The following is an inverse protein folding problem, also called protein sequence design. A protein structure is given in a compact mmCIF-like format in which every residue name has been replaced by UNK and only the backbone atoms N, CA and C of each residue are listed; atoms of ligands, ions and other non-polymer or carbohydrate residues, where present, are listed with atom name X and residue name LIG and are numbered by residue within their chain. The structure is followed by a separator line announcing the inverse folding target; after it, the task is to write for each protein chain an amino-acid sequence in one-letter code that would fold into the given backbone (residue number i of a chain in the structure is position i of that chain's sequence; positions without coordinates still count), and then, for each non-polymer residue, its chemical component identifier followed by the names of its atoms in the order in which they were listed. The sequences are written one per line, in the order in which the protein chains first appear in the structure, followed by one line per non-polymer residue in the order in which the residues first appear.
data_IF_840289601456
#
_entry.id   IF_840289601456
#
_cell.length_a   1.000
_cell.length_b   1.000
_cell.length_c   1.000
_cell.angle_alpha   90.00
_cell.angle_beta   90.00
_cell.angle_gamma   90.00
#
_symmetry.space_group_name_H-M   'P 1'
#
loop_
_entity.id
_entity.type
_entity.pdbx_description
1 polymer ?
#
# COMPACT_ATOMS: atom_id res chain seq x y z
N UNK A 1 22.20 33.21 23.86
CA UNK A 1 20.79 32.11 23.89
C UNK A 1 19.99 33.23 25.25
N UNK A 2 20.17 33.02 26.23
CA UNK A 2 19.50 33.58 27.62
C UNK A 2 19.18 34.91 27.50
N UNK A 3 20.44 35.57 26.89
CA UNK A 3 19.89 37.05 26.33
C UNK A 3 18.57 37.32 25.22
N UNK A 4 18.61 36.34 24.28
CA UNK A 4 17.38 36.79 23.75
C UNK A 4 16.12 35.90 24.32
N UNK A 5 16.33 35.26 24.67
CA UNK A 5 15.54 34.35 26.08
C UNK A 5 14.28 35.91 26.70
N UNK A 6 15.22 36.11 26.88
CA UNK A 6 14.70 37.53 28.35
C UNK A 6 14.47 38.13 27.46
N UNK A 7 14.97 38.97 26.44
CA UNK A 7 14.69 39.85 25.44
C UNK A 7 13.22 39.35 25.17
N UNK A 8 12.61 38.45 24.18
CA UNK A 8 11.51 37.45 23.77
C UNK A 8 10.99 37.68 25.17
N UNK A 9 10.77 36.74 26.08
CA UNK A 9 10.13 37.03 27.15
C UNK A 9 9.23 38.82 27.87
N UNK A 10 10.51 39.44 27.85
CA UNK A 10 9.73 40.98 27.92
C UNK A 10 8.59 41.08 27.26
N UNK A 11 9.17 41.10 25.45
CA UNK A 11 8.19 41.22 24.71
C UNK A 11 6.73 40.50 24.80
N UNK A 12 6.74 39.48 25.15
CA UNK A 12 5.50 38.85 25.35
C UNK A 12 5.02 39.20 26.32
N UNK A 13 5.27 39.60 27.42
CA UNK A 13 4.84 40.87 28.67
C UNK A 13 4.01 42.05 28.49
N UNK A 14 4.53 42.83 27.48
CA UNK A 14 4.12 43.97 26.72
C UNK A 14 3.02 43.81 25.67
N UNK A 15 2.10 44.85 25.74
CA UNK A 15 1.53 45.68 24.83
C UNK A 15 1.87 45.04 23.24
N UNK A 16 2.99 45.07 22.84
CA UNK A 16 3.80 45.08 21.67
C UNK A 16 3.83 43.84 21.23
N UNK A 17 3.20 42.32 21.91
CA UNK A 17 3.08 41.21 21.70
C UNK A 17 1.88 40.94 20.31
N UNK A 18 0.49 41.96 20.89
CA UNK A 18 -0.28 41.98 20.30
C UNK A 18 -0.08 42.64 18.50
N UNK A 19 -0.01 43.65 18.69
CA UNK A 19 1.15 44.38 16.98
C UNK A 19 1.32 43.14 16.19
N UNK A 20 2.72 42.76 16.73
CA UNK A 20 3.55 41.76 16.02
C UNK A 20 3.18 40.33 15.67
N UNK A 21 2.03 40.04 16.61
CA UNK A 21 0.81 39.17 16.38
C UNK A 21 0.04 39.43 15.12
N UNK A 22 -0.74 40.72 15.23
CA UNK A 22 -1.74 41.02 14.29
C UNK A 22 -0.99 41.37 12.53
N UNK A 23 0.25 41.96 13.04
CA UNK A 23 0.89 42.13 12.12
C UNK A 23 1.36 40.71 11.16
N UNK A 24 1.55 39.80 12.08
CA UNK A 24 2.26 38.21 11.67
C UNK A 24 0.67 37.71 10.44
N UNK A 25 -0.65 38.00 11.23
CA UNK A 25 -1.48 37.17 11.41
C UNK A 25 -2.09 37.80 9.95
N UNK A 26 -2.13 39.05 9.25
CA UNK A 26 -2.19 39.75 8.28
C UNK A 26 -1.41 39.13 7.01
N UNK A 27 -0.01 39.10 7.26
CA UNK A 27 1.29 38.44 6.39
C UNK A 27 0.27 36.94 6.24
N UNK A 28 -0.07 36.51 7.12
CA UNK A 28 -0.74 34.92 7.00
C UNK A 28 -1.83 34.38 6.02
N UNK A 29 -2.71 35.28 6.31
CA UNK A 29 -3.81 35.70 5.49
C UNK A 29 -3.69 36.00 4.33
N UNK A 30 -2.80 37.09 3.95
CA UNK A 30 -2.04 37.24 2.16
C UNK A 30 -1.75 36.19 1.89
N UNK A 31 -0.45 35.59 2.42
CA UNK A 31 0.14 34.30 1.72
C UNK A 31 -1.17 33.18 1.38
N UNK A 32 -1.92 32.76 2.22
CA UNK A 32 -3.10 32.07 1.94
C UNK A 32 -3.88 32.55 0.54
N UNK A 33 -4.17 33.51 0.71
CA UNK A 33 -5.09 33.97 -0.20
C UNK A 33 -4.08 33.81 -1.92
N UNK A 34 -3.24 33.94 -1.08
CA UNK A 34 -2.15 34.24 -2.97
C UNK A 34 -1.74 32.45 -3.22
N UNK A 35 -1.84 31.76 -2.20
CA UNK A 35 -1.60 30.23 -2.55
C UNK A 35 -3.17 29.48 -3.45
N UNK A 36 -4.04 30.44 -2.61
CA UNK A 36 -5.36 29.49 -3.25
C UNK A 36 -5.75 30.43 -4.77
N UNK A 37 -5.41 31.50 -4.86
CA UNK A 37 -5.64 32.56 -5.82
C UNK A 37 -4.85 31.56 -7.37
N UNK A 38 -3.73 31.09 -6.77
CA UNK A 38 -2.56 30.03 -7.88
C UNK A 38 -3.26 28.43 -7.92
N UNK A 39 -4.13 28.28 -6.83
CA UNK A 39 -4.51 27.06 -6.99
C UNK A 39 -3.63 26.30 -6.36
N UNK A 40 -2.72 26.65 -5.26
CA UNK A 40 -1.84 25.62 -5.03
C UNK A 40 -2.53 24.74 -3.93
N UNK A 41 -2.13 23.05 -3.83
CA UNK A 41 -2.18 22.51 -3.18
C UNK A 41 -1.88 22.49 -1.62
N UNK A 42 -2.54 23.31 -0.94
CA UNK A 42 -2.56 24.05 0.65
C UNK A 42 -3.06 23.16 1.71
N UNK A 43 -2.14 22.65 2.46
CA UNK A 43 -2.33 21.41 3.42
C UNK A 43 -2.36 22.25 5.36
N UNK A 44 -2.15 23.35 5.19
CA UNK A 44 -1.32 24.08 6.18
C UNK A 44 -2.78 24.31 6.89
N UNK A 45 -3.04 24.91 7.91
CA UNK A 45 -4.06 25.71 8.89
C UNK A 45 -3.67 27.18 8.21
N UNK A 46 -4.65 27.97 7.93
CA UNK A 46 -4.93 29.77 7.93
C UNK A 46 -4.13 30.35 8.74
N UNK A 47 -3.91 29.77 10.00
CA UNK A 47 -3.51 31.05 11.49
C UNK A 47 -2.32 30.22 11.46
N UNK A 48 -1.56 28.94 10.81
CA UNK A 48 0.03 28.81 11.10
C UNK A 48 1.03 29.72 10.35
N UNK A 49 2.01 29.87 11.14
CA UNK A 49 3.50 30.66 10.46
C UNK A 49 3.77 29.39 9.58
N UNK A 50 3.83 28.46 9.28
CA UNK A 50 4.20 27.39 8.35
C UNK A 50 3.21 26.77 7.61
N UNK A 51 3.31 27.52 6.61
CA UNK A 51 2.70 26.81 5.82
C UNK A 51 3.67 25.65 5.14
N UNK A 52 2.54 24.68 4.07
CA UNK A 52 2.95 23.64 3.82
C UNK A 52 2.16 22.92 2.27
N UNK A 53 2.75 23.24 1.25
CA UNK A 53 1.80 22.92 -0.09
C UNK A 53 2.66 21.36 -0.96
N UNK A 54 1.35 20.78 -0.62
CA UNK A 54 1.48 19.40 -0.81
C UNK A 54 2.08 19.07 -2.54
N UNK A 55 3.16 18.24 -2.59
CA UNK A 55 4.10 18.00 -3.84
C UNK A 55 3.34 16.46 -4.25
N UNK A 56 3.13 15.74 -3.20
CA UNK A 56 3.36 14.06 -3.11
C UNK A 56 4.81 13.35 -3.31
N UNK A 57 5.33 12.90 -4.43
CA UNK A 57 6.32 12.35 -3.89
C UNK A 57 7.86 13.05 -3.85
N UNK A 58 8.48 12.38 -3.03
CA UNK A 58 9.95 12.99 -2.60
C UNK A 58 10.98 13.74 -4.29
N UNK A 59 10.72 12.80 -5.04
CA UNK A 59 11.52 13.68 -6.34
C UNK A 59 10.61 14.58 -7.21
N UNK A 60 9.51 15.01 -6.82
CA UNK A 60 8.81 16.21 -7.01
C UNK A 60 8.98 17.46 -5.87
N UNK A 61 9.40 16.92 -4.98
CA UNK A 61 10.04 17.91 -4.04
C UNK A 61 11.43 18.11 -3.99
N UNK A 62 11.91 17.35 -4.58
CA UNK A 62 13.73 17.57 -4.51
C UNK A 62 13.73 18.62 -6.09
N UNK A 63 12.84 18.29 -6.66
CA UNK A 63 12.39 18.91 -8.14
C UNK A 63 11.97 20.54 -7.71
N UNK A 64 11.04 20.48 -7.19
CA UNK A 64 10.94 21.79 -6.95
C UNK A 64 11.87 22.50 -5.75
N UNK A 65 12.29 22.42 -4.45
CA UNK A 65 13.36 22.90 -4.22
C UNK A 65 14.51 23.08 -5.01
N UNK A 66 15.40 22.20 -5.89
CA UNK A 66 16.28 22.40 -6.87
C UNK A 66 15.86 23.97 -7.78
N UNK A 67 14.71 24.38 -8.10
CA UNK A 67 13.89 25.28 -8.56
C UNK A 67 14.06 26.39 -8.04
N UNK A 68 13.55 26.30 -6.85
CA UNK A 68 13.43 27.80 -6.00
C UNK A 68 14.99 28.42 -5.46
N UNK A 69 15.41 27.39 -5.64
CA UNK A 69 17.16 27.49 -5.07
C UNK A 69 17.65 28.47 -6.10
N UNK A 70 17.47 27.92 -7.20
CA UNK A 70 17.82 28.70 -8.40
C UNK A 70 17.48 30.21 -8.55
N UNK A 71 15.81 30.43 -8.38
CA UNK A 71 15.62 31.47 -7.98
C UNK A 71 15.91 32.45 -6.93
N UNK A 72 16.56 31.70 -6.13
CA UNK A 72 17.10 32.44 -4.95
C UNK A 72 16.41 32.51 -3.94
N UNK A 73 15.12 31.31 -3.84
CA UNK A 73 14.28 31.24 -2.46
C UNK A 73 14.86 30.02 -1.76
N UNK A 74 14.87 29.85 -0.27
CA UNK A 74 15.39 29.11 0.32
C UNK A 74 13.99 28.37 1.10
N UNK A 75 13.58 26.98 0.96
CA UNK A 75 12.35 26.68 1.27
C UNK A 75 13.19 25.20 1.90
N UNK A 76 11.99 24.71 2.72
CA UNK A 76 12.51 23.30 2.86
C UNK A 76 11.54 22.13 2.67
N UNK A 77 11.47 20.59 2.96
CA UNK A 77 10.69 19.89 2.23
C UNK A 77 10.42 19.50 3.24
N UNK A 78 9.14 18.19 3.47
CA UNK A 78 8.80 17.51 4.21
C UNK A 78 8.46 16.67 3.58
N UNK A 79 9.30 15.38 4.13
CA UNK A 79 9.60 14.12 4.19
C UNK A 79 9.52 12.85 4.60
N UNK A 80 9.28 11.62 4.20
CA UNK A 80 10.09 10.91 5.07
C UNK A 80 10.88 10.44 5.89
N UNK A 81 10.64 10.36 7.04
CA UNK A 81 9.90 9.78 8.02
C UNK A 81 8.85 11.01 8.92
N UNK A 82 9.30 12.63 8.78
CA UNK A 82 8.26 13.75 9.35
C UNK A 82 6.73 13.40 8.72
N UNK A 83 6.83 13.16 7.18
CA UNK A 83 5.14 12.21 6.51
C UNK A 83 5.45 11.80 5.67
N UNK A 84 4.29 10.81 5.67
CA UNK A 84 4.10 9.66 4.39
C UNK A 84 5.18 10.10 3.37
N UNK A 85 5.51 8.97 2.95
CA UNK A 85 6.44 8.97 1.37
C UNK A 85 5.79 9.44 0.40
N UNK A 86 4.29 9.02 0.37
CA UNK A 86 3.52 10.02 -1.07
C UNK A 86 3.12 11.26 -0.44
N UNK A 87 3.31 11.74 0.50
CA UNK A 87 3.07 12.73 0.83
C UNK A 87 4.17 13.90 1.46
N UNK A 88 5.12 13.98 0.49
CA UNK A 88 6.13 15.14 0.69
C UNK A 88 5.39 16.54 0.07
N UNK A 89 5.92 17.50 0.73
CA UNK A 89 5.53 18.99 0.33
C UNK A 89 6.63 20.23 0.68
N UNK A 90 6.78 21.27 -0.03
CA UNK A 90 7.52 22.28 0.47
C UNK A 90 6.59 22.75 1.83
N UNK A 91 7.77 22.90 2.53
CA UNK A 91 7.36 23.62 4.24
C UNK A 91 8.10 25.03 4.09
N UNK A 92 7.70 26.14 4.65
CA UNK A 92 8.15 27.58 4.53
C UNK A 92 7.57 28.10 5.82
N UNK A 93 7.97 29.19 6.06
CA UNK A 93 7.48 29.68 7.43
C UNK A 93 7.62 30.97 6.77
N UNK A 94 6.69 31.92 7.36
CA UNK A 94 5.99 33.47 7.14
C UNK A 94 7.11 34.19 8.46
N UNK A 95 6.99 35.36 8.42
CA UNK A 95 7.59 35.76 9.72
C UNK A 95 7.70 37.25 9.68
N UNK A 96 6.79 38.01 10.70
CA UNK A 96 6.95 39.52 10.73
C UNK A 96 8.22 40.44 9.69
N UNK A 97 9.47 39.67 9.67
CA UNK A 97 10.71 40.51 8.59
C UNK A 97 10.07 40.14 7.11
N UNK A 98 9.72 39.30 7.05
CA UNK A 98 9.03 39.09 5.02
C UNK A 98 8.37 40.36 4.94
N UNK A 99 8.29 40.71 3.85
CA UNK A 99 7.80 42.12 3.28
C UNK A 99 6.16 41.25 2.36
N UNK A 100 5.68 42.27 1.79
CA UNK A 100 4.85 41.78 1.25
C UNK A 100 5.18 41.12 -0.05
N UNK A 101 6.14 41.77 -0.85
CA UNK A 101 6.96 41.17 -2.00
C UNK A 101 7.58 39.97 -2.33
N UNK A 102 8.24 39.56 -0.77
CA UNK A 102 8.80 38.53 -0.51
C UNK A 102 7.87 37.25 -0.52
N UNK A 103 6.46 37.44 0.01
CA UNK A 103 5.50 36.62 0.04
C UNK A 103 4.88 36.41 -1.30
N UNK A 104 4.75 37.55 -2.46
CA UNK A 104 4.24 37.73 -3.67
C UNK A 104 5.19 36.57 -4.61
N UNK A 105 6.70 37.00 -4.51
CA UNK A 105 8.00 36.36 -5.04
C UNK A 105 7.47 34.98 -4.97
N UNK A 106 7.65 34.82 -3.83
CA UNK A 106 7.29 33.42 -2.84
C UNK A 106 6.61 32.19 -3.69
N UNK A 107 5.25 32.91 -3.46
CA UNK A 107 4.31 32.16 -3.90
C UNK A 107 4.27 31.93 -5.40
N UNK A 108 4.47 33.08 -6.29
CA UNK A 108 4.49 33.08 -7.90
C UNK A 108 5.43 32.34 -8.31
N UNK A 109 6.45 32.33 -7.72
CA UNK A 109 7.52 31.25 -8.10
C UNK A 109 7.34 29.73 -7.87
N UNK A 110 6.36 29.31 -6.57
CA UNK A 110 6.13 28.06 -6.65
C UNK A 110 5.07 27.47 -7.51
N UNK A 111 4.13 28.54 -7.74
CA UNK A 111 3.01 28.66 -8.89
C UNK A 111 3.58 28.04 -9.86
N UNK A 112 4.69 29.19 -10.42
CA UNK A 112 5.64 29.00 -12.02
C UNK A 112 6.41 27.24 -12.33
N UNK A 113 6.31 26.94 -11.18
CA UNK A 113 7.91 25.87 -10.73
C UNK A 113 6.53 24.57 -10.83
N UNK A 114 5.50 24.48 -10.40
CA UNK A 114 4.77 23.30 -9.81
C UNK A 114 4.11 22.44 -11.00
N UNK A 115 3.54 23.55 -12.27
CA UNK A 115 3.35 21.96 -12.98
C UNK A 115 4.54 21.55 -13.96
N UNK A 116 5.50 22.71 -13.79
CA UNK A 116 7.13 22.05 -14.72
C UNK A 116 7.73 20.92 -13.84
N UNK A 117 7.74 20.63 -12.87
CA UNK A 117 8.12 19.86 -11.81
C UNK A 117 7.49 18.48 -11.95
N UNK A 118 6.20 18.49 -11.79
CA UNK A 118 5.25 17.74 -12.09
C UNK A 118 5.52 17.00 -13.10
N UNK A 119 5.45 17.69 -14.57
CA UNK A 119 5.74 16.89 -15.74
C UNK A 119 6.73 16.88 -16.08
N UNK A 120 8.09 17.14 -15.19
CA UNK A 120 9.49 16.65 -15.49
C UNK A 120 9.59 14.99 -14.38
N UNK A 121 8.58 14.83 -14.05
CA UNK A 121 8.43 13.71 -13.00
C UNK A 121 7.76 12.66 -13.68
N UNK A 122 6.34 13.04 -14.57
CA UNK A 122 5.92 12.35 -15.21
C UNK A 122 4.66 12.19 -14.40
N UNK A 123 4.23 13.09 -13.54
CA UNK A 123 3.21 13.72 -12.52
C UNK A 123 2.34 14.53 -13.10
N UNK A 124 0.90 14.65 -12.40
CA UNK A 124 -0.08 14.99 -12.59
C UNK A 124 -0.62 15.74 -10.78
N UNK A 125 -1.34 16.58 -10.79
CA UNK A 125 -1.91 17.33 -9.97
C UNK A 125 -2.98 16.05 -9.88
N UNK A 126 -3.43 15.63 -10.69
CA UNK A 126 -4.62 14.44 -9.35
C UNK A 126 -3.71 13.56 -8.67
N UNK A 127 -2.40 12.84 -9.03
CA UNK A 127 -1.62 12.38 -8.61
C UNK A 127 -1.09 13.02 -7.19
N UNK A 128 -1.16 14.16 -6.75
CA UNK A 128 -0.46 15.07 -5.85
C UNK A 128 -2.51 14.76 -4.57
N UNK A 129 -3.14 14.82 -5.62
CA UNK A 129 -4.42 14.97 -4.69
C UNK A 129 -4.98 13.60 -3.84
N UNK A 130 -4.48 12.83 -5.03
CA UNK A 130 -4.97 11.45 -4.58
C UNK A 130 -3.84 11.09 -3.42
N UNK A 131 -2.22 11.55 -3.04
CA UNK A 131 -1.31 11.16 -2.19
C UNK A 131 -1.93 11.55 -0.96
N UNK A 132 -2.48 13.08 -0.96
CA UNK A 132 -3.46 13.98 0.14
C UNK A 132 -4.34 13.14 0.32
N UNK A 133 -5.01 12.80 -0.17
CA UNK A 133 -6.62 11.81 -0.03
C UNK A 133 -7.19 13.10 0.28
N UNK A 134 -7.47 14.50 -0.06
CA UNK A 134 -8.00 15.47 0.19
C UNK A 134 -8.91 15.80 -1.44
N UNK A 135 -9.87 15.37 -1.60
CA UNK A 135 -10.99 16.15 -2.51
C UNK A 135 -10.68 17.81 -2.51
N UNK A 136 -9.68 18.44 -2.21
CA UNK A 136 -9.51 19.91 -2.18
C UNK A 136 -10.50 20.42 -3.40
N UNK A 137 -11.25 20.44 -3.20
CA UNK A 137 -12.44 21.28 -4.00
C UNK A 137 -11.36 22.74 -4.57
N UNK A 138 -11.08 22.06 -5.86
CA UNK A 138 -10.65 23.05 -6.52
C UNK A 138 -12.08 23.97 -7.83
N UNK A 139 -12.32 24.82 -7.29
CA UNK A 139 -12.66 25.83 -8.48
C UNK A 139 -12.04 25.77 -9.62
N UNK A 140 -12.05 25.26 -10.51
CA UNK A 140 -11.24 25.07 -11.90
C UNK A 140 -11.77 26.33 -12.66
N UNK A 141 -11.08 27.14 -12.76
CA UNK A 141 -11.12 28.05 -13.85
C UNK A 141 -10.52 27.76 -14.44
N UNK A 142 -11.63 26.99 -15.81
CA UNK A 142 -11.76 26.39 -16.73
C UNK A 142 -10.81 27.14 -18.11
N UNK A 143 -9.94 28.18 -17.85
CA UNK A 143 -9.27 28.70 -18.70
C UNK A 143 -7.91 28.68 -18.95
N UNK A 144 -7.43 27.88 -18.31
CA UNK A 144 -5.44 27.72 -18.36
C UNK A 144 -5.05 26.46 -18.27
N UNK A 145 -5.97 25.29 -18.82
CA UNK A 145 -5.25 23.70 -18.97
C UNK A 145 -6.09 23.45 -20.23
N UNK A 146 -6.82 23.99 -20.97
CA UNK A 146 -7.06 23.40 -21.85
C UNK A 146 -5.91 22.15 -23.06
N UNK A 147 -5.42 21.73 -22.17
CA UNK A 147 -4.98 20.03 -22.98
C UNK A 147 -6.32 19.71 -24.05
N UNK A 148 -6.24 19.22 -24.94
CA UNK A 148 -7.50 18.49 -25.38
C UNK A 148 -7.38 17.09 -25.12
N UNK A 149 -8.89 17.37 -24.56
CA UNK A 149 -9.18 16.08 -24.03
C UNK A 149 -9.22 14.68 -24.88
N UNK A 150 -8.18 14.04 -24.58
CA UNK A 150 -8.21 12.58 -25.31
C UNK A 150 -9.47 12.13 -24.52
N UNK A 151 -9.92 11.01 -25.29
CA UNK A 151 -11.62 10.71 -24.68
C UNK A 151 -10.97 9.95 -23.15
N UNK A 152 -11.64 10.58 -22.27
CA UNK A 152 -11.03 9.38 -21.03
C UNK A 152 -11.65 8.33 -20.95
N UNK A 153 -10.76 7.33 -21.02
CA UNK A 153 -11.60 5.59 -21.25
C UNK A 153 -12.23 5.67 -20.32
N UNK A 154 -13.49 4.92 -20.36
CA UNK A 154 -14.90 5.04 -19.30
C UNK A 154 -14.57 3.60 -18.72
N UNK A 155 -14.05 3.70 -17.18
CA UNK A 155 -14.18 1.96 -16.82
C UNK A 155 -15.21 2.42 -15.76
N UNK A 156 -15.75 0.69 -15.93
CA UNK A 156 -16.26 0.51 -14.73
C UNK A 156 -15.86 -0.23 -13.93
N UNK A 157 -16.09 0.23 -12.58
CA UNK A 157 -15.37 -0.75 -11.39
C UNK A 157 -16.90 -1.49 -10.84
N UNK A 158 -16.57 -2.47 -10.44
CA UNK A 158 -17.50 -3.40 -9.66
C UNK A 158 -16.89 -3.72 -8.14
N UNK A 159 -17.30 -3.95 -7.23
CA UNK A 159 -17.05 -3.94 -6.04
C UNK A 159 -18.02 -4.60 -5.30
N UNK A 160 -17.37 -5.85 -4.89
CA UNK A 160 -18.28 -6.66 -3.51
C UNK A 160 -17.69 -7.12 -2.48
N UNK A 161 -18.32 -7.50 -1.65
CA UNK A 161 -17.21 -7.93 -0.18
C UNK A 161 -17.86 -9.76 -0.15
N UNK A 162 -18.86 -9.86 -1.09
CA UNK A 162 -18.45 -11.79 -1.43
C UNK A 162 -18.69 -12.07 -2.54
N UNK A 163 -17.96 -13.17 -2.90
CA UNK A 163 -17.94 -14.01 -3.79
C UNK A 163 -18.91 -14.21 -4.24
N UNK A 164 -20.25 -14.82 -3.63
CA UNK A 164 -21.73 -15.37 -4.01
C UNK A 164 -22.00 -13.57 -4.48
N UNK A 165 -21.77 -13.07 -5.08
CA UNK A 165 -22.10 -11.78 -6.34
C UNK A 165 -21.45 -11.61 -7.36
N UNK A 166 -20.19 -12.03 -7.43
CA UNK A 166 -19.77 -12.42 -8.48
C UNK A 166 -19.97 -13.20 -9.29
N UNK A 167 -19.86 -13.25 -10.59
CA UNK A 167 -19.98 -14.07 -11.60
C UNK A 167 -19.02 -15.55 -11.68
N UNK A 168 -19.31 -16.88 -11.52
CA UNK A 168 -18.46 -17.46 -10.67
C UNK A 168 -17.80 -17.81 -12.33
N UNK A 169 -18.06 -18.18 -13.63
CA UNK A 169 -17.50 -18.33 -14.54
C UNK A 169 -16.79 -17.32 -15.55
N UNK A 170 -17.42 -16.13 -15.32
CA UNK A 170 -16.35 -14.89 -15.26
C UNK A 170 -14.46 -14.88 -14.11
N UNK A 171 -15.04 -15.17 -12.97
CA UNK A 171 -14.25 -15.36 -11.96
C UNK A 171 -13.33 -16.37 -12.32
N UNK A 172 -13.61 -17.52 -12.55
CA UNK A 172 -12.67 -18.67 -12.91
C UNK A 172 -11.76 -18.63 -14.17
N UNK A 173 -12.60 -18.11 -14.84
CA UNK A 173 -12.00 -17.72 -16.33
C UNK A 173 -10.70 -16.89 -16.51
N UNK A 174 -10.98 -15.33 -15.36
CA UNK A 174 -9.65 -15.17 -15.25
C UNK A 174 -8.82 -15.24 -14.22
N UNK A 175 -8.92 -16.17 -13.03
CA UNK A 175 -8.72 -16.21 -12.32
C UNK A 175 -8.34 -17.80 -11.72
N UNK A 176 -9.33 -19.00 -11.84
CA UNK A 176 -9.20 -19.55 -12.15
C UNK A 176 -8.13 -21.18 -11.79
N UNK A 177 -7.36 -20.65 -12.81
CA UNK A 177 -5.99 -21.72 -12.98
C UNK A 177 -4.67 -20.96 -12.05
N UNK A 178 -4.98 -19.96 -11.35
CA UNK A 178 -3.71 -19.88 -10.81
C UNK A 178 -3.61 -20.06 -9.17
N UNK A 179 -4.39 -20.92 -9.00
CA UNK A 179 -4.71 -21.26 -7.10
C UNK A 179 -5.88 -21.83 -6.57
N UNK A 180 -5.98 -21.91 -5.31
CA UNK A 180 -6.85 -22.31 -4.55
C UNK A 180 -7.85 -21.28 -4.58
N UNK A 181 -7.69 -20.34 -5.13
CA UNK A 181 -8.46 -18.94 -5.13
C UNK A 181 -9.58 -18.62 -6.52
N UNK A 182 -10.15 -19.87 -7.15
CA UNK A 182 -11.27 -20.01 -7.75
C UNK A 182 -12.64 -19.78 -7.35
N UNK A 183 -13.58 -19.41 -8.07
CA UNK A 183 -14.74 -18.84 -7.09
C UNK A 183 -15.23 -20.13 -5.87
N UNK A 184 -14.74 -21.09 -5.85
CA UNK A 184 -15.73 -21.95 -5.13
C UNK A 184 -14.69 -22.04 -3.81
N UNK A 185 -13.39 -22.18 -3.96
CA UNK A 185 -11.84 -21.93 -3.54
C UNK A 185 -12.79 -20.94 -2.24
N UNK A 186 -12.60 -19.77 -2.60
CA UNK A 186 -13.24 -18.09 -2.22
C UNK A 186 -14.03 -18.11 -1.53
N UNK A 187 -15.14 -18.86 -1.81
CA UNK A 187 -16.49 -19.23 -0.52
C UNK A 187 -15.85 -19.81 0.16
N UNK A 188 -15.40 -21.35 0.14
CA UNK A 188 -14.75 -21.85 1.09
C UNK A 188 -14.14 -20.85 2.21
N UNK A 189 -13.20 -19.85 2.00
CA UNK A 189 -12.36 -19.17 2.17
C UNK A 189 -12.95 -18.28 3.18
N UNK A 190 -13.87 -17.30 2.67
CA UNK A 190 -15.08 -17.30 3.20
C UNK A 190 -16.19 -17.50 4.57
N UNK A 191 -16.55 -18.53 4.35
CA UNK A 191 -17.37 -19.32 5.42
C UNK A 191 -16.21 -20.12 6.29
N UNK A 192 -14.54 -20.02 5.91
CA UNK A 192 -14.05 -20.18 7.25
C UNK A 192 -13.43 -19.08 8.25
N UNK A 193 -13.61 -18.07 7.49
CA UNK A 193 -12.92 -16.63 8.00
C UNK A 193 -13.97 -15.70 8.67
N UNK A 194 -15.15 -16.37 8.76
CA UNK A 194 -16.04 -15.49 9.28
C UNK A 194 -16.67 -15.78 10.84
N UNK A 195 -16.92 -14.93 11.79
CA UNK A 195 -17.95 -15.63 12.32
C UNK A 195 -17.47 -16.79 13.71
N UNK A 196 -15.63 -16.55 13.35
CA UNK A 196 -14.57 -16.74 14.40
C UNK A 196 -14.72 -16.34 15.93
N UNK A 197 -14.87 -17.31 16.91
CA UNK A 197 -14.29 -16.08 18.11
C UNK A 197 -13.18 -15.32 18.53
N UNK A 198 -12.11 -16.14 17.57
CA UNK A 198 -11.06 -15.25 17.36
C UNK A 198 -11.53 -14.37 16.61
N UNK A 199 -10.77 -13.07 16.95
CA UNK A 199 -10.44 -11.77 16.00
C UNK A 199 -9.75 -12.06 14.80
N UNK A 200 -8.82 -12.64 14.87
CA UNK A 200 -7.73 -12.80 13.78
C UNK A 200 -8.25 -13.41 13.06
N UNK A 201 -9.17 -14.45 13.14
CA UNK A 201 -9.95 -15.23 12.18
C UNK A 201 -11.50 -14.47 11.42
N UNK A 202 -11.12 -13.40 11.79
CA UNK A 202 -12.37 -12.63 10.76
C UNK A 202 -11.74 -11.81 10.42
N UNK A 203 -12.00 -12.06 8.86
CA UNK A 203 -11.25 -11.09 7.69
C UNK A 203 -12.29 -10.60 6.86
N UNK A 204 -11.79 -9.47 6.62
CA UNK A 204 -12.84 -8.94 5.29
C UNK A 204 -12.62 -9.23 3.83
N UNK A 205 -13.07 -9.29 3.34
CA UNK A 205 -13.16 -9.35 1.87
C UNK A 205 -13.66 -8.65 0.68
N UNK A 206 -12.82 -8.46 -0.26
CA UNK A 206 -13.20 -7.56 -1.11
C UNK A 206 -12.87 -7.84 -2.56
N UNK A 207 -13.60 -8.14 -3.50
CA UNK A 207 -14.06 -8.16 -4.67
C UNK A 207 -13.77 -7.53 -5.66
N UNK A 208 -12.74 -7.32 -6.39
CA UNK A 208 -12.50 -6.04 -7.36
C UNK A 208 -12.68 -6.51 -9.13
N UNK A 209 -13.20 -5.49 -9.97
CA UNK A 209 -13.41 -6.28 -11.69
C UNK A 209 -13.82 -4.51 -12.14
N UNK A 210 -13.05 -4.40 -13.36
CA UNK A 210 -12.99 -3.15 -13.46
C UNK A 210 -13.25 -3.86 -15.32
N UNK A 211 -14.15 -3.17 -15.62
CA UNK A 211 -14.27 -3.13 -17.35
C UNK A 211 -14.23 -1.79 -18.05
N UNK A 212 -14.38 -2.39 -19.36
CA UNK A 212 -14.17 -1.50 -20.27
C UNK A 212 -15.88 -0.98 -20.76
N UNK A 213 -15.94 -0.01 -21.96
CA UNK A 213 -17.41 1.24 -22.08
C UNK A 213 -17.94 -0.82 -23.08
N UNK A 214 -17.03 -1.64 -23.36
CA UNK A 214 -17.80 -3.03 -23.73
C UNK A 214 -18.25 -3.99 -23.23
N UNK A 215 -18.00 -3.74 -21.42
CA UNK A 215 -18.19 -4.81 -20.70
C UNK A 215 -16.70 -5.93 -20.61
N UNK A 216 -16.10 -5.28 -21.36
CA UNK A 216 -14.87 -6.53 -21.72
C UNK A 216 -13.80 -6.27 -20.00
N UNK A 217 -13.93 -7.40 -19.07
CA UNK A 217 -12.74 -7.44 -17.69
C UNK A 217 -11.51 -6.63 -18.08
N UNK A 218 -11.04 -6.08 -17.71
CA UNK A 218 -9.46 -4.98 -17.75
C UNK A 218 -9.03 -5.49 -16.52
N UNK A 219 -9.18 -5.94 -15.44
CA UNK A 219 -8.62 -6.21 -14.55
C UNK A 219 -9.64 -6.93 -13.34
N UNK A 220 -9.42 -7.95 -12.71
CA UNK A 220 -10.11 -8.64 -11.75
C UNK A 220 -8.97 -9.22 -11.05
N UNK A 221 -8.90 -9.04 -9.25
CA UNK A 221 -8.59 -9.28 -8.24
C UNK A 221 -9.49 -9.60 -7.26
N UNK A 222 -8.76 -10.09 -6.15
CA UNK A 222 -9.44 -10.05 -4.63
C UNK A 222 -8.37 -9.26 -3.92
N UNK A 223 -9.07 -8.90 -1.91
CA UNK A 223 -8.13 -8.41 -1.70
C UNK A 223 -9.02 -9.56 -0.11
N UNK A 224 -7.93 -9.26 0.88
CA UNK A 224 -8.42 -9.59 1.85
C UNK A 224 -8.04 -8.35 3.49
N UNK A 225 -8.88 -7.99 4.16
CA UNK A 225 -8.45 -7.76 5.54
C UNK A 225 -8.28 -8.32 6.59
N UNK A 226 -7.20 -8.39 6.97
CA UNK A 226 -6.80 -9.59 8.54
C UNK A 226 -5.87 -8.67 9.30
N UNK A 227 -5.90 -9.37 10.45
CA UNK A 227 -4.88 -8.73 11.44
C UNK A 227 -3.89 -9.65 11.38
N UNK A 228 -2.32 -8.91 10.83
CA UNK A 228 -0.94 -9.53 10.50
C UNK A 228 -0.33 -9.27 11.83
N UNK A 229 0.75 -10.44 12.02
CA UNK A 229 1.64 -10.29 12.97
C UNK A 229 2.77 -9.25 12.15
N UNK A 230 3.41 -8.41 12.91
CA UNK A 230 4.19 -7.08 12.17
C UNK A 230 5.90 -8.19 12.20
N UNK A 231 6.21 -8.82 12.90
CA UNK A 231 7.35 -9.89 13.23
C UNK A 231 6.99 -11.00 12.43
N UNK A 232 6.22 -11.14 11.30
CA UNK A 232 5.99 -12.78 10.50
C UNK A 232 7.20 -13.16 9.74
N UNK A 233 8.04 -12.27 9.25
CA UNK A 233 9.03 -13.02 8.51
C UNK A 233 10.36 -12.70 9.35
N UNK A 234 10.04 -11.94 10.56
CA UNK A 234 11.17 -11.68 11.18
C UNK A 234 12.13 -13.32 11.57
N UNK A 235 13.43 -13.12 11.87
CA UNK A 235 14.18 -14.34 12.70
C UNK A 235 13.46 -14.65 13.73
N UNK A 236 13.64 -16.05 13.76
CA UNK A 236 12.74 -16.81 14.84
C UNK A 236 12.90 -16.63 16.07
N UNK A 237 14.23 -16.13 17.01
CA UNK A 237 14.52 -15.52 17.82
C UNK A 237 14.12 -14.18 18.68
N UNK A 238 13.41 -13.22 17.54
CA UNK A 238 12.87 -12.26 17.72
C UNK A 238 11.73 -12.40 18.08
N UNK A 239 10.48 -13.29 17.64
CA UNK A 239 9.70 -13.65 17.27
C UNK A 239 9.23 -14.20 18.51
N UNK A 240 10.08 -15.00 19.42
CA UNK A 240 9.76 -15.78 20.41
C UNK A 240 9.27 -14.77 21.67
N UNK A 241 10.46 -13.33 21.63
CA UNK A 241 10.58 -12.20 22.96
C UNK A 241 8.95 -11.67 22.26
N UNK A 242 8.65 -11.30 20.98
CA UNK A 242 7.28 -10.87 20.95
C UNK A 242 5.86 -11.43 21.16
N UNK A 243 6.62 -13.01 21.15
CA UNK A 243 5.42 -13.84 21.23
C UNK A 243 5.28 -13.87 23.01
N UNK A 244 6.13 -13.67 23.95
CA UNK A 244 6.24 -13.31 25.74
C UNK A 244 5.38 -12.23 25.79
N UNK A 245 5.93 -11.16 24.81
CA UNK A 245 4.55 -9.96 25.01
C UNK A 245 3.39 -10.34 24.76
N UNK A 246 3.28 -11.17 23.88
CA UNK A 246 1.46 -11.34 23.37
C UNK A 246 0.73 -11.93 24.25
N UNK A 247 1.32 -12.86 25.63
CA UNK A 247 1.17 -13.41 26.27
C UNK A 247 0.23 -12.67 27.11
N UNK A 248 0.62 -10.96 27.62
CA UNK A 248 0.52 -10.13 27.75
C UNK A 248 -1.11 -9.41 27.34
N UNK A 249 0.04 -8.72 26.16
CA UNK A 249 -0.66 -8.05 25.09
C UNK A 249 -1.10 -8.98 24.01
N UNK A 250 -2.53 -9.52 23.94
CA UNK A 250 -2.38 -10.61 22.77
C UNK A 250 -2.20 -9.78 21.14
N UNK A 251 -2.28 -8.91 21.00
CA UNK A 251 -2.37 -8.07 19.75
C UNK A 251 -0.60 -7.20 20.15
N UNK A 252 0.28 -7.42 20.24
CA UNK A 252 1.58 -6.58 20.48
C UNK A 252 2.24 -6.81 19.11
N UNK A 253 2.74 -5.68 18.80
CA UNK A 253 2.79 -5.89 17.31
C UNK A 253 2.20 -6.17 16.14
N UNK A 254 1.04 -5.96 15.97
CA UNK A 254 0.22 -6.54 15.23
C UNK A 254 -0.72 -5.73 14.14
N UNK A 255 -0.69 -5.51 12.74
CA UNK A 255 -1.24 -4.60 12.22
C UNK A 255 -2.78 -5.08 11.52
N UNK A 256 -3.62 -4.41 10.91
CA UNK A 256 -4.93 -4.36 9.90
C UNK A 256 -4.02 -3.94 8.99
N UNK A 257 -4.18 -4.99 8.06
CA UNK A 257 -3.71 -5.20 7.04
C UNK A 257 -5.04 -5.64 5.70
N UNK A 258 -5.06 -4.58 4.55
CA UNK A 258 -5.25 -4.55 3.34
C UNK A 258 -4.18 -5.50 2.64
N UNK A 259 -4.88 -6.47 1.87
CA UNK A 259 -3.98 -7.13 1.10
C UNK A 259 -4.33 -7.20 -0.29
N UNK A 260 -4.04 -7.67 -0.90
CA UNK A 260 -4.12 -8.29 -2.55
C UNK A 260 -3.86 -9.64 -2.01
N UNK A 261 -4.72 -10.42 -2.67
CA UNK A 261 -4.49 -12.29 -2.23
C UNK A 261 -5.42 -12.25 -0.52
N UNK A 262 -4.74 -13.36 0.63
CA UNK A 262 -4.75 -13.58 1.69
C UNK A 262 -3.95 -14.26 1.80
N UNK A 263 -3.66 -14.07 3.69
CA UNK A 263 -2.49 -14.79 3.95
C UNK A 263 -2.38 -15.95 4.02
N UNK A 264 -3.27 -16.96 3.34
CA UNK A 264 -2.89 -18.49 2.71
C UNK A 264 -2.99 -18.88 1.55
N UNK A 265 -2.97 -17.60 0.45
CA UNK A 265 -2.72 -17.71 -1.07
C UNK A 265 -2.05 -16.94 -1.30
N UNK A 266 -1.02 -17.99 -2.34
CA UNK A 266 0.02 -17.42 -2.93
C UNK A 266 -0.03 -17.62 -4.57
N UNK A 267 0.23 -17.00 -5.56
CA UNK A 267 0.43 -16.86 -6.85
C UNK A 267 -0.48 -15.42 -7.49
N UNK A 268 -0.50 -15.66 -8.82
CA UNK A 268 -0.73 -14.95 -9.74
C UNK A 268 -2.53 -14.36 -9.37
N UNK A 269 -2.96 -13.37 -8.09
CA UNK A 269 -4.04 -12.85 -7.59
C UNK A 269 -4.61 -11.66 -8.66
N UNK A 270 -4.20 -11.35 -9.73
CA UNK A 270 -4.24 -9.86 -10.34
C UNK A 270 -4.44 -10.72 -11.46
N UNK A 271 -5.55 -10.49 -11.90
CA UNK A 271 -5.45 -10.77 -13.67
C UNK A 271 -5.56 -8.87 -13.90
N UNK A 272 -4.74 -8.87 -15.17
CA UNK A 272 -4.69 -7.32 -15.85
C UNK A 272 -4.36 -7.53 -17.48
N UNK A 273 -5.11 -7.01 -18.46
CA UNK A 273 -5.45 -7.15 -19.32
C UNK A 273 -4.38 -6.01 -20.25
N UNK A 274 -2.72 -6.66 -20.26
CA UNK A 274 -1.11 -5.98 -20.20
C UNK A 274 -1.09 -6.16 -21.83
N UNK A 275 -2.07 -6.43 -23.17
CA UNK A 275 -2.36 -6.29 -24.47
C UNK A 275 -3.10 -4.23 -24.61
N UNK A 276 -3.57 -4.04 -23.59
CA UNK A 276 -3.88 -2.64 -23.56
C UNK A 276 -2.75 -1.44 -23.44
N UNK A 277 -2.64 -0.62 -23.96
CA UNK A 277 -1.72 0.66 -23.63
C UNK A 277 -2.05 1.38 -22.44
N UNK A 278 -3.17 1.63 -21.84
CA UNK A 278 -3.70 2.22 -21.54
C UNK A 278 -4.24 1.09 -19.76
N UNK A 279 -3.24 0.29 -19.38
CA UNK A 279 -3.23 -0.78 -18.39
C UNK A 279 -2.90 0.02 -16.84
N UNK A 280 -2.44 1.66 -17.17
CA UNK A 280 -1.63 1.86 -15.86
C UNK A 280 -2.79 2.59 -15.40
N UNK A 281 -3.80 3.02 -16.52
CA UNK A 281 -5.00 4.10 -15.92
C UNK A 281 -6.02 2.76 -14.94
N UNK A 282 -6.08 1.68 -15.67
CA UNK A 282 -6.77 0.82 -15.19
C UNK A 282 -6.45 0.59 -13.94
N UNK A 283 -4.80 0.47 -13.48
CA UNK A 283 -4.25 0.12 -12.16
C UNK A 283 -4.20 1.42 -11.59
N UNK A 284 -4.37 2.11 -11.88
CA UNK A 284 -5.00 3.72 -11.07
C UNK A 284 -6.19 3.46 -10.43
N UNK A 285 -7.10 3.04 -11.10
CA UNK A 285 -8.71 3.49 -10.96
C UNK A 285 -9.04 2.12 -9.45
N UNK A 286 -7.88 1.06 -10.09
CA UNK A 286 -7.89 -0.05 -8.87
C UNK A 286 -7.03 0.59 -7.49
N UNK A 287 -6.33 1.18 -7.58
CA UNK A 287 -5.73 1.63 -6.38
C UNK A 287 -6.30 3.07 -5.69
N UNK A 288 -6.74 3.87 -6.29
CA UNK A 288 -8.15 4.74 -5.86
C UNK A 288 -9.28 4.07 -5.11
N UNK A 289 -9.74 2.56 -5.84
CA UNK A 289 -10.29 2.02 -4.95
C UNK A 289 -10.27 1.33 -3.91
N UNK A 290 -8.69 0.74 -4.16
CA UNK A 290 -8.25 0.33 -2.27
C UNK A 290 -7.72 1.40 -1.37
N UNK A 291 -6.93 2.49 -1.63
CA UNK A 291 -6.65 3.66 -0.63
C UNK A 291 -8.12 3.78 -0.43
N UNK A 292 -9.03 4.34 -1.09
CA UNK A 292 -10.43 4.72 -0.01
C UNK A 292 -11.12 3.21 0.72
N UNK A 293 -10.73 1.72 0.56
CA UNK A 293 -11.10 0.96 1.47
C UNK A 293 -10.02 0.87 2.32
N UNK A 294 -8.65 1.24 2.00
CA UNK A 294 -7.87 1.18 3.28
C UNK A 294 -8.42 2.16 4.44
N UNK A 295 -9.49 2.80 4.07
CA UNK A 295 -9.58 4.04 5.27
C UNK A 295 -10.89 3.50 5.35
N UNK A 296 -12.06 2.86 4.84
CA UNK A 296 -12.93 2.56 5.12
C UNK A 296 -12.61 1.21 6.23
N UNK A 297 -12.00 0.64 6.05
CA UNK A 297 -11.82 -0.41 6.95
C UNK A 297 -10.29 -0.52 8.03
N UNK A 298 -10.34 1.08 8.01
CA UNK A 298 -9.19 1.07 9.26
C UNK A 298 -7.92 0.50 9.03
N UNK A 299 -7.19 -0.02 7.95
CA UNK A 299 -6.07 -0.65 8.01
C UNK A 299 -4.86 0.03 8.26
N UNK A 300 -4.51 0.04 8.78
CA UNK A 300 -2.48 0.60 8.99
C UNK A 300 -1.85 -0.30 7.77
N UNK A 301 -1.61 -0.77 7.12
CA UNK A 301 -0.71 -1.23 5.96
C UNK A 301 -1.64 -1.29 4.69
N UNK A 302 -1.48 -1.53 3.64
CA UNK A 302 -1.71 -1.67 2.39
C UNK A 302 -0.62 -2.25 1.76
N UNK A 303 -0.86 -4.09 1.70
CA UNK A 303 -0.12 -4.49 0.77
C UNK A 303 -0.72 -4.97 -0.89
N UNK A 304 0.44 -4.67 -1.33
CA UNK A 304 0.17 -5.21 -2.71
C UNK A 304 1.20 -6.72 -3.51
N UNK A 305 0.94 -7.94 -3.35
CA UNK A 305 2.35 -8.65 -3.29
C UNK A 305 2.04 -10.17 -4.28
N UNK A 306 3.07 -10.80 -4.11
CA UNK A 306 3.22 -11.92 -5.57
C UNK A 306 3.28 -11.48 -7.06
N UNK A 307 4.16 -10.39 -7.26
CA UNK A 307 4.37 -10.00 -8.33
C UNK A 307 5.26 -10.56 -8.99
N UNK A 308 5.33 -10.98 -10.16
CA UNK A 308 6.62 -11.18 -10.70
C UNK A 308 7.81 -10.20 -10.97
N UNK A 309 8.89 -11.09 -9.92
CA UNK A 309 10.10 -10.03 -9.93
C UNK A 309 10.63 -9.39 -11.32
N UNK A 310 10.67 -10.17 -12.48
CA UNK A 310 10.98 -9.72 -13.67
C UNK A 310 10.24 -8.81 -14.14
N UNK A 311 9.15 -8.76 -13.87
CA UNK A 311 7.89 -7.85 -14.52
C UNK A 311 8.32 -6.06 -13.93
N UNK A 312 9.47 -5.62 -14.87
CA UNK A 312 10.05 -4.35 -14.10
C UNK A 312 9.44 -3.43 -14.66
N UNK A 313 8.30 -3.13 -15.63
CA UNK A 313 7.36 -2.23 -15.99
C UNK A 313 6.23 -1.90 -14.24
N UNK A 314 5.50 -3.45 -14.36
CA UNK A 314 4.89 -3.45 -12.92
C UNK A 314 5.64 -2.81 -11.40
N UNK A 315 6.83 -3.41 -11.59
CA UNK A 315 7.61 -2.62 -10.61
C UNK A 315 7.63 -1.15 -10.15
N UNK A 316 8.05 -0.64 -11.50
CA UNK A 316 8.21 0.76 -11.39
C UNK A 316 7.01 1.53 -11.46
N UNK A 317 6.20 0.73 -12.11
CA UNK A 317 4.81 1.74 -11.84
C UNK A 317 3.93 1.88 -10.50
N UNK A 318 4.46 0.84 -9.50
CA UNK A 318 3.89 0.51 -8.30
C UNK A 318 4.90 1.44 -7.29
N UNK A 319 6.45 1.36 -7.87
CA UNK A 319 7.16 2.50 -7.19
C UNK A 319 7.25 3.85 -7.16
N UNK A 320 6.94 4.36 -8.14
CA UNK A 320 6.17 5.17 -8.91
C UNK A 320 5.12 5.71 -8.60
N UNK A 321 4.03 5.10 -7.88
CA UNK A 321 3.04 5.29 -7.00
C UNK A 321 3.02 5.48 -5.55
N UNK A 322 4.61 5.06 -4.90
CA UNK A 322 4.75 5.47 -3.45
C UNK A 322 5.24 4.39 -2.86
N UNK A 323 4.52 2.72 -3.71
CA UNK A 323 4.73 1.81 -2.57
C UNK A 323 6.63 1.28 -2.04
N UNK A 324 6.26 0.90 -1.37
CA UNK A 324 7.73 0.19 -1.07
C UNK A 324 8.28 -1.30 -1.67
N UNK A 325 9.44 -1.62 -2.49
CA UNK A 325 9.75 -2.82 -3.15
C UNK A 325 10.26 -3.35 -1.51
N UNK A 326 9.30 -4.61 -0.99
CA UNK A 326 10.30 -5.44 -0.11
C UNK A 326 10.43 -6.95 -0.80
N UNK A 327 11.60 -8.10 -0.94
CA UNK A 327 11.91 -9.02 -1.34
C UNK A 327 11.20 -10.09 -0.10
N UNK A 328 10.30 -10.97 -0.62
CA UNK A 328 9.85 -12.34 0.03
C UNK A 328 10.54 -13.31 -0.22
N UNK A 329 10.78 -14.18 0.73
CA UNK A 329 11.61 -15.30 0.14
C UNK A 329 11.18 -16.22 -1.18
N UNK A 330 12.44 -16.96 -1.31
CA UNK A 330 12.20 -17.63 -2.89
C UNK A 330 11.23 -18.75 -2.74
N UNK A 331 10.74 -18.92 -3.62
CA UNK A 331 9.91 -20.41 -3.38
C UNK A 331 10.66 -21.26 -4.15
N UNK A 332 10.80 -22.55 -4.29
CA UNK A 332 10.85 -23.54 -4.48
C UNK A 332 9.96 -24.63 -5.48
N UNK A 333 9.84 -24.35 -6.69
CA UNK A 333 9.24 -25.47 -7.35
C UNK A 333 9.65 -26.31 -8.16
N UNK A 334 9.15 -27.53 -8.17
CA UNK A 334 9.39 -28.45 -8.67
C UNK A 334 8.45 -28.89 -10.29
N UNK A 335 9.09 -28.42 -11.35
CA UNK A 335 8.26 -28.24 -12.75
C UNK A 335 8.11 -29.66 -13.25
N UNK A 336 9.11 -30.33 -13.50
CA UNK A 336 8.87 -31.32 -13.69
C UNK A 336 8.81 -33.04 -12.97
N UNK A 337 7.44 -33.04 -12.82
CA UNK A 337 7.00 -34.58 -11.99
C UNK A 337 5.91 -35.82 -12.77
N UNK A 338 6.52 -35.14 -14.12
CA UNK A 338 5.93 -36.47 -14.87
C UNK A 338 6.90 -37.70 -15.46
N UNK A 339 7.67 -37.79 -14.43
CA UNK A 339 8.70 -38.72 -14.46
C UNK A 339 8.22 -39.62 -13.53
N UNK A 340 8.81 -40.79 -13.73
CA UNK A 340 8.80 -42.14 -12.59
C UNK A 340 9.98 -42.05 -11.53
N UNK A 341 9.70 -42.18 -10.00
CA UNK A 341 11.05 -42.23 -9.36
C UNK A 341 12.17 -42.27 -9.61
N UNK A 342 12.59 -43.15 -10.53
CA UNK A 342 13.81 -43.61 -11.08
C UNK A 342 14.43 -42.60 -11.93
N UNK A 343 13.61 -41.91 -12.78
CA UNK A 343 13.99 -40.61 -13.76
C UNK A 343 14.36 -39.57 -12.68
N UNK A 344 12.96 -39.19 -11.71
CA UNK A 344 13.09 -38.62 -10.69
C UNK A 344 14.72 -38.32 -9.52
N UNK A 345 14.82 -39.55 -9.25
CA UNK A 345 16.18 -39.78 -8.66
C UNK A 345 17.33 -39.42 -9.16
N UNK A 346 17.42 -39.59 -10.65
CA UNK A 346 18.35 -39.84 -11.71
C UNK A 346 19.06 -38.03 -12.00
N UNK A 347 17.85 -37.20 -11.99
CA UNK A 347 17.65 -35.73 -11.78
C UNK A 347 18.62 -35.12 -10.95
N UNK A 348 18.72 -36.07 -10.04
CA UNK A 348 18.78 -34.89 -8.29
C UNK A 348 20.71 -35.04 -8.72
N UNK A 349 21.48 -34.11 -7.80
CA UNK A 349 22.51 -33.78 -7.60
C UNK A 349 22.66 -35.08 -6.33
N UNK A 350 24.18 -35.68 -6.93
CA UNK A 350 24.86 -36.68 -6.06
C UNK A 350 24.47 -36.69 -4.46
N UNK A 351 24.89 -35.91 -3.85
CA UNK A 351 23.90 -35.69 -2.28
C UNK A 351 22.67 -35.95 -2.09
N UNK A 352 22.03 -35.32 -2.51
CA UNK A 352 20.23 -35.54 -2.57
C UNK A 352 19.83 -36.64 -3.01
N UNK A 353 20.27 -37.37 -3.94
CA UNK A 353 19.82 -39.18 -4.87
C UNK A 353 20.18 -39.89 -3.50
N UNK A 354 21.22 -39.60 -3.10
CA UNK A 354 21.82 -40.30 -1.90
C UNK A 354 20.49 -40.46 -0.56
N UNK A 355 20.41 -39.33 -0.28
CA UNK A 355 19.08 -38.91 0.83
C UNK A 355 18.32 -39.42 0.38
N UNK A 356 17.62 -38.95 -0.87
CA UNK A 356 16.01 -39.91 -1.42
C UNK A 356 16.12 -41.37 -1.37
N UNK A 357 17.08 -42.12 -1.56
CA UNK A 357 17.09 -43.31 -1.81
C UNK A 357 17.22 -44.09 -0.49
N UNK A 358 17.76 -43.77 0.33
CA UNK A 358 18.58 -44.27 1.56
C UNK A 358 17.38 -44.05 2.69
N UNK A 359 16.86 -42.54 2.54
CA UNK A 359 16.07 -42.39 3.89
C UNK A 359 14.73 -42.07 3.57
N UNK A 360 14.03 -41.94 2.23
CA UNK A 360 12.82 -41.96 1.62
C UNK A 360 12.43 -43.45 1.19
N UNK A 361 13.12 -43.43 -0.20
CA UNK A 361 12.59 -44.37 -0.37
C UNK A 361 12.63 -45.92 0.02
N UNK A 362 13.87 -46.10 0.69
CA UNK A 362 14.10 -47.47 1.67
C UNK A 362 13.12 -47.15 2.76
N UNK A 363 12.46 -46.28 3.34
CA UNK A 363 11.54 -45.80 4.91
C UNK A 363 10.17 -45.99 3.81
N UNK A 364 9.77 -46.46 2.57
CA UNK A 364 8.22 -45.83 2.32
C UNK A 364 7.34 -46.96 2.49
N UNK A 365 7.79 -48.20 2.65
CA UNK A 365 6.99 -49.26 2.81
C UNK A 365 6.57 -49.52 4.75
N UNK A 366 7.27 -48.49 5.38
CA UNK A 366 7.13 -48.36 6.79
C UNK A 366 5.81 -47.22 6.79
N UNK A 367 5.22 -46.57 6.16
CA UNK A 367 4.52 -45.99 5.81
C UNK A 367 2.84 -46.02 5.27
N UNK A 368 1.80 -46.00 5.69
CA UNK A 368 0.52 -46.16 4.80
C UNK A 368 -0.07 -44.80 4.37
N UNK A 369 0.33 -44.36 3.42
CA UNK A 369 -0.75 -43.06 2.12
C UNK A 369 -1.95 -43.27 2.48
N UNK A 370 -2.99 -42.60 3.16
CA UNK A 370 -4.24 -42.45 2.95
C UNK A 370 -4.98 -41.10 2.57
N UNK A 371 -5.73 -40.86 1.15
CA UNK A 371 -6.13 -40.38 0.55
C UNK A 371 -7.99 -39.95 1.63
N UNK A 372 -8.01 -39.21 2.41
CA UNK A 372 -9.22 -38.64 2.95
C UNK A 372 -9.93 -37.81 2.48
N UNK A 373 -11.16 -38.07 1.49
CA UNK A 373 -11.56 -36.95 1.06
C UNK A 373 -13.11 -36.58 1.74
N UNK A 374 -13.41 -37.39 2.53
CA UNK A 374 -14.19 -36.61 3.27
C UNK A 374 -14.22 -36.77 4.98
N UNK A 375 -13.54 -36.06 5.48
CA UNK A 375 -12.85 -36.82 6.87
C UNK A 375 -14.41 -36.24 7.73
N UNK A 376 -13.86 -37.33 8.51
CA UNK A 376 -15.02 -36.98 9.74
C UNK A 376 -14.56 -35.91 10.58
N UNK A 377 -15.71 -35.48 11.40
CA UNK A 377 -15.29 -34.58 12.66
C UNK A 377 -14.55 -35.04 13.32
N UNK A 378 -13.94 -36.12 14.08
CA UNK A 378 -12.87 -36.28 14.68
C UNK A 378 -11.41 -36.51 13.80
N UNK A 379 -11.41 -36.95 12.52
CA UNK A 379 -10.80 -37.17 11.31
C UNK A 379 -10.08 -35.32 11.66
N UNK A 380 -11.45 -34.21 11.52
CA UNK A 380 -10.55 -32.74 11.52
C UNK A 380 -9.95 -32.56 12.93
N UNK A 381 -10.17 -32.59 13.92
CA UNK A 381 -10.20 -32.57 15.15
C UNK A 381 -8.85 -33.28 15.69
N UNK A 382 -8.16 -34.02 14.65
CA UNK A 382 -6.83 -34.99 14.89
C UNK A 382 -6.16 -34.12 14.13
N UNK A 383 -6.29 -33.95 12.85
CA UNK A 383 -5.87 -32.99 11.96
C UNK A 383 -5.11 -31.85 12.33
N UNK A 384 -6.38 -30.69 12.65
CA UNK A 384 -6.21 -29.48 13.47
C UNK A 384 -5.24 -29.76 14.63
N UNK A 385 -5.17 -30.74 15.68
CA UNK A 385 -3.96 -31.03 17.09
C UNK A 385 -2.71 -31.22 16.39
N UNK A 386 -2.63 -32.24 15.23
CA UNK A 386 -1.46 -31.93 14.52
C UNK A 386 -0.82 -30.99 13.44
N UNK A 387 -1.58 -30.01 13.03
CA UNK A 387 -1.49 -28.87 12.57
C UNK A 387 -1.24 -27.97 13.52
N UNK A 388 -1.63 -27.80 15.16
CA UNK A 388 -1.03 -26.57 16.00
C UNK A 388 0.30 -27.50 16.56
N UNK A 389 0.78 -28.53 15.99
CA UNK A 389 1.91 -29.09 16.81
C UNK A 389 3.14 -28.47 16.22
N UNK A 390 3.13 -28.49 15.02
CA UNK A 390 3.93 -27.95 13.84
C UNK A 390 3.95 -26.07 13.85
N UNK A 391 2.83 -25.78 14.32
CA UNK A 391 2.78 -24.53 14.21
C UNK A 391 3.49 -23.68 15.31
N UNK A 392 3.11 -24.58 16.66
CA UNK A 392 3.74 -24.08 17.70
C UNK A 392 5.35 -24.37 17.11
N UNK A 393 5.93 -24.87 17.06
CA UNK A 393 7.52 -24.89 16.51
C UNK A 393 8.10 -24.49 15.57
N UNK A 394 7.33 -24.36 14.86
CA UNK A 394 8.21 -23.23 12.96
C UNK A 394 7.68 -21.82 13.44
N UNK A 395 8.36 -20.99 13.73
CA UNK A 395 8.51 -19.45 13.80
C UNK A 395 9.18 -18.64 12.60
N UNK A 396 9.27 -19.72 11.42
CA UNK A 396 10.12 -19.16 10.41
C UNK A 396 9.20 -18.75 9.95
N UNK A 397 7.92 -18.23 10.13
CA UNK A 397 6.28 -17.93 9.23
C UNK A 397 5.58 -17.44 11.05
N UNK A 398 5.75 -16.65 11.06
CA UNK A 398 5.15 -16.20 13.00
C UNK A 398 3.87 -15.63 12.38
N UNK A 399 2.28 -16.52 12.14
CA UNK A 399 1.46 -16.20 11.99
C UNK A 399 0.55 -16.52 13.03
N UNK A 400 -0.98 -15.93 13.14
CA UNK A 400 -1.49 -16.36 13.63
C UNK A 400 -2.41 -18.42 13.47
N UNK A 401 -2.63 -18.36 14.20
CA UNK A 401 -3.30 -19.98 13.94
C UNK A 401 -4.69 -20.18 13.24
N UNK A 402 -5.16 -21.24 12.26
CA UNK A 402 -5.96 -20.91 11.37
C UNK A 402 -7.08 -21.42 12.00
N UNK A 403 -8.17 -20.87 11.74
CA UNK A 403 -9.90 -21.43 12.67
C UNK A 403 -9.68 -23.22 12.14
N UNK A 404 -10.62 -23.97 13.19
CA UNK A 404 -10.84 -25.10 13.03
C UNK A 404 -11.79 -25.53 11.61
#
# INVERSE_FOLDING_TARGET
VIGAGIASAKIHLSDEIYQLQNSLKEKLHYCHQLLEFYHLPILSNMDSPISFVGLGLNRVGFNMVKRLMNDGLFVNIGIFPAVPETCTGLRFTITNHHTQSDIERLVERIAYHFPKALHDEGRTIADVHRAFRKVIEFKTNDSFYEMPASPTPSYTLQHETTIQKVDPQLWDSLLGENGTYDWKGLQIMEESFQNNKDQENNWGFHYYIIRDEFNKPLLATFCTVALTKDDMLAPPAISQKIEMERIVKRYYLCSRTLMIGSLITQGKHLYIDRSRSDWKNVMMVFLDALWKEQQNEKADVLNLRDFDADDKEMRDFLINQGFLKVALPDDHAITKLDCRKEVYCENLKKKERYYVRNRAIEMENQFEVKIVESPSNTDVSHYYQLYKNVARKNLALNTFHLPK
#
